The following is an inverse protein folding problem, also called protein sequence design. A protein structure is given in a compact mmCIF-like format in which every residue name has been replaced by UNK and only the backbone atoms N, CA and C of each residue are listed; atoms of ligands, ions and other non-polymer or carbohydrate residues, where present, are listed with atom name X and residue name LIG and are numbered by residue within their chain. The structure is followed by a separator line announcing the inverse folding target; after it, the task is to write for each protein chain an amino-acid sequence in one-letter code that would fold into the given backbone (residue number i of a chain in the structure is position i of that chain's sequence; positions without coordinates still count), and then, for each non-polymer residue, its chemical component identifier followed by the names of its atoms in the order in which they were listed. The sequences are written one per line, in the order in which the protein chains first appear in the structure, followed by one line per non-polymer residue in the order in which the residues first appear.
data_IF_726156158650
#
_entry.id   IF_726156158650
#
_cell.length_a   1.000
_cell.length_b   1.000
_cell.length_c   1.000
_cell.angle_alpha   90.00
_cell.angle_beta   90.00
_cell.angle_gamma   90.00
#
_symmetry.space_group_name_H-M   'P 1'
#
loop_
_entity.id
_entity.type
_entity.pdbx_description
1 polymer ?
#
# COMPACT_ATOMS: atom_id res chain seq x y z
N UNK A 1 -14.78 -13.01 8.26
CA UNK A 1 -15.05 -11.13 8.28
C UNK A 1 -13.68 -10.41 7.41
N UNK A 2 -14.27 -9.97 6.53
CA UNK A 2 -13.33 -8.95 5.68
C UNK A 2 -13.14 -7.60 6.58
N UNK A 3 -11.43 -7.87 6.46
CA UNK A 3 -10.96 -6.88 7.16
C UNK A 3 -11.17 -5.13 6.65
N UNK A 4 -11.04 -4.92 5.27
CA UNK A 4 -11.22 -3.57 4.20
C UNK A 4 -12.43 -4.67 3.38
N UNK A 5 -13.75 -3.93 3.53
CA UNK A 5 -14.83 -3.64 2.29
C UNK A 5 -14.85 -2.17 1.77
N UNK A 6 -14.94 -2.04 0.46
CA UNK A 6 -14.78 -0.79 -0.45
C UNK A 6 -15.91 -0.82 -1.12
N UNK A 7 -17.01 -0.41 -1.23
CA UNK A 7 -18.61 -0.64 -1.86
C UNK A 7 -18.81 0.82 -2.70
N UNK A 8 -18.59 0.33 -3.93
CA UNK A 8 -19.11 1.45 -4.98
C UNK A 8 -18.40 2.96 -4.52
N UNK A 9 -17.24 3.29 -4.40
CA UNK A 9 -17.04 4.19 -4.22
C UNK A 9 -16.75 5.28 -5.90
N UNK A 10 -17.22 6.28 -5.58
CA UNK A 10 -17.18 7.58 -6.55
C UNK A 10 -16.20 8.51 -5.94
N UNK A 11 -15.50 9.04 -6.57
CA UNK A 11 -14.41 9.81 -6.39
C UNK A 11 -14.10 10.56 -7.11
N UNK A 12 -13.21 11.80 -7.11
CA UNK A 12 -12.30 13.09 -7.68
C UNK A 12 -12.25 13.81 -6.99
N UNK A 13 -10.80 14.39 -7.56
CA UNK A 13 -10.48 15.49 -7.38
C UNK A 13 -11.01 17.16 -6.84
N UNK A 14 -11.88 17.61 -8.09
CA UNK A 14 -13.24 18.31 -8.35
C UNK A 14 -14.57 17.53 -8.19
N UNK A 15 -15.18 18.59 -8.26
CA UNK A 15 -16.72 18.11 -8.47
C UNK A 15 -17.32 17.67 -9.34
N UNK A 16 -16.83 18.00 -10.97
CA UNK A 16 -17.17 18.01 -12.12
C UNK A 16 -16.74 16.35 -12.88
N UNK A 17 -15.31 16.46 -12.35
CA UNK A 17 -14.49 14.69 -12.97
C UNK A 17 -14.32 13.46 -11.30
N UNK A 18 -15.46 12.77 -11.73
CA UNK A 18 -15.11 11.27 -11.10
C UNK A 18 -14.24 10.61 -12.13
N UNK A 19 -12.82 10.26 -11.13
CA UNK A 19 -11.99 9.86 -11.22
C UNK A 19 -12.11 8.00 -11.23
N UNK A 20 -13.19 7.62 -9.73
CA UNK A 20 -13.23 6.49 -9.42
C UNK A 20 -14.73 6.31 -9.90
N UNK A 21 -15.44 5.52 -10.42
CA UNK A 21 -16.71 5.65 -10.81
C UNK A 21 -17.48 4.13 -10.21
N UNK A 22 -18.06 3.93 -9.33
CA UNK A 22 -18.40 2.85 -8.30
C UNK A 22 -17.38 1.75 -8.24
N UNK A 23 -15.86 1.65 -7.75
CA UNK A 23 -15.37 0.66 -7.12
C UNK A 23 -15.39 0.07 -6.14
N UNK A 24 -15.51 -0.95 -6.51
CA UNK A 24 -15.55 -1.88 -5.29
C UNK A 24 -14.58 -3.00 -4.95
N UNK A 25 -13.82 -3.29 -3.71
CA UNK A 25 -12.88 -4.51 -2.99
C UNK A 25 -13.12 -4.77 -1.48
N UNK A 26 -12.59 -6.06 -1.62
CA UNK A 26 -12.60 -6.21 -0.49
C UNK A 26 -10.92 -6.65 -0.35
N UNK A 27 -10.49 -6.48 1.31
CA UNK A 27 -9.17 -7.52 1.57
C UNK A 27 -9.67 -8.21 3.09
N UNK A 28 -9.54 -9.56 2.90
CA UNK A 28 -9.23 -10.41 3.97
C UNK A 28 -8.05 -9.90 4.83
N UNK A 29 -8.55 -10.18 6.47
CA UNK A 29 -6.99 -10.38 7.00
C UNK A 29 -6.15 -11.48 6.64
N UNK A 30 -4.78 -10.85 6.74
CA UNK A 30 -3.61 -11.29 6.45
C UNK A 30 -3.42 -11.70 4.91
N UNK A 31 -4.43 -10.88 4.07
CA UNK A 31 -4.16 -11.22 2.68
C UNK A 31 -3.14 -10.42 1.91
N UNK A 32 -2.89 -10.48 1.04
CA UNK A 32 -2.35 -9.86 0.16
C UNK A 32 -3.33 -9.41 -1.39
N UNK A 33 -3.37 -8.23 -1.30
CA UNK A 33 -4.36 -8.08 -2.39
C UNK A 33 -3.85 -7.07 -3.43
N UNK A 34 -3.86 -7.57 -4.58
CA UNK A 34 -3.23 -6.27 -5.66
C UNK A 34 -4.49 -5.82 -6.52
N UNK A 35 -4.13 -4.29 -6.85
CA UNK A 35 -4.74 -3.63 -7.72
C UNK A 35 -3.77 -3.24 -8.76
N UNK A 36 -4.62 -3.61 -9.92
CA UNK A 36 -3.28 -3.37 -11.05
C UNK A 36 -4.51 -2.61 -11.92
N UNK A 37 -4.03 -1.99 -13.22
CA UNK A 37 -4.35 -1.29 -14.57
C UNK A 37 -3.73 -0.50 -15.09
N UNK A 38 -3.94 -0.18 -16.20
CA UNK A 38 -3.19 1.39 -17.20
C UNK A 38 -2.52 2.25 -15.91
N UNK A 39 -1.95 3.19 -16.35
CA UNK A 39 -1.54 4.56 -15.57
C UNK A 39 -3.03 5.52 -16.02
N UNK A 40 -3.21 5.93 -14.95
CA UNK A 40 -4.94 7.24 -14.73
C UNK A 40 -6.34 5.94 -14.53
N UNK A 41 -6.28 4.90 -14.40
CA UNK A 41 -7.59 4.21 -14.06
C UNK A 41 -7.99 3.97 -13.10
N UNK A 42 -7.00 5.18 -11.74
CA UNK A 42 -7.44 5.71 -10.58
C UNK A 42 -7.23 5.02 -9.26
N UNK A 43 -6.20 4.00 -9.89
CA UNK A 43 -5.55 3.18 -8.54
C UNK A 43 -4.95 3.70 -7.28
N UNK A 44 -4.49 5.08 -7.58
CA UNK A 44 -4.02 5.44 -6.10
C UNK A 44 -5.05 6.34 -5.95
N UNK A 45 -5.90 6.48 -6.12
CA UNK A 45 -7.03 7.90 -6.21
C UNK A 45 -7.68 6.68 -5.80
N UNK A 46 -8.17 5.38 -5.63
CA UNK A 46 -8.82 4.79 -4.73
C UNK A 46 -7.97 4.25 -3.61
N UNK A 47 -6.55 4.34 -3.46
CA UNK A 47 -5.75 4.19 -1.71
C UNK A 47 -6.30 5.40 -0.84
N UNK A 48 -6.16 6.78 -1.89
CA UNK A 48 -5.87 7.98 -0.95
C UNK A 48 -7.38 8.39 -0.75
N UNK A 49 -9.07 7.39 -1.30
CA UNK A 49 -10.01 7.37 -1.05
C UNK A 49 -10.42 6.71 0.13
N UNK A 50 -9.95 5.35 0.14
CA UNK A 50 -9.59 4.55 1.31
C UNK A 50 -8.94 5.17 2.82
N UNK A 51 -8.18 5.22 2.28
CA UNK A 51 -7.26 6.13 3.69
C UNK A 51 -7.69 7.91 4.63
N UNK A 52 -8.75 8.39 3.50
CA UNK A 52 -9.07 9.48 3.49
C UNK A 52 -8.59 10.91 3.12
N UNK A 53 -7.88 10.56 2.81
CA UNK A 53 -7.08 11.77 1.75
C UNK A 53 -7.73 12.52 1.19
N UNK A 54 -8.88 11.51 0.06
CA UNK A 54 -9.95 12.00 -0.91
C UNK A 54 -11.17 11.52 0.18
N UNK A 55 -12.04 12.62 -0.15
CA UNK A 55 -13.34 12.46 -0.07
C UNK A 55 -14.20 11.56 -0.50
N UNK A 56 -14.63 10.40 -0.92
CA UNK A 56 -15.46 9.73 -1.49
C UNK A 56 -16.87 10.99 -1.57
N UNK A 57 -17.36 10.64 -3.09
CA UNK A 57 -18.99 11.63 -3.23
C UNK A 57 -19.83 10.55 -2.95
N UNK A 58 -19.99 9.22 -3.09
CA UNK A 58 -20.53 8.24 -2.84
C UNK A 58 -19.53 6.94 -2.64
N UNK A 59 -20.48 6.25 -2.16
CA UNK A 59 -19.87 4.49 -1.47
C UNK A 59 -19.57 4.67 0.17
N UNK A 60 -18.85 3.38 -0.09
CA UNK A 60 -18.52 2.81 1.78
C UNK A 60 -17.57 2.76 1.86
N UNK A 61 -16.90 3.07 2.61
CA UNK A 61 -15.44 2.26 3.06
C UNK A 61 -15.33 1.39 4.55
N UNK A 62 -15.42 0.24 4.79
CA UNK A 62 -15.69 -0.33 5.84
C UNK A 62 -14.44 -1.08 6.81
N UNK A 63 -13.84 -0.84 7.83
CA UNK A 63 -12.69 -1.24 8.23
C UNK A 63 -12.62 -1.69 9.52
N UNK A 64 -12.13 -3.34 9.53
CA UNK A 64 -12.48 -4.03 11.00
C UNK A 64 -13.61 -3.90 11.47
N UNK A 65 -15.04 -3.80 10.77
CA UNK A 65 -16.08 -3.78 10.93
C UNK A 65 -16.84 -2.39 11.37
N UNK A 66 -16.30 -1.02 11.36
CA UNK A 66 -16.22 0.28 11.48
C UNK A 66 -16.57 1.01 9.90
N UNK A 67 -17.46 1.92 9.79
CA UNK A 67 -16.87 2.81 8.55
C UNK A 67 -16.66 3.79 9.10
N UNK A 68 -15.67 3.94 8.01
CA UNK A 68 -14.29 5.16 7.83
C UNK A 68 -14.29 6.21 6.65
N UNK A 69 -15.56 5.92 6.14
CA UNK A 69 -15.79 6.66 5.14
C UNK A 69 -16.07 7.92 4.94
N UNK A 70 -14.92 9.19 4.40
CA UNK A 70 -14.06 10.29 4.37
C UNK A 70 -13.69 10.75 5.89
N UNK A 71 -13.47 9.80 7.08
CA UNK A 71 -12.88 10.31 8.23
C UNK A 71 -11.19 10.73 8.22
N UNK A 72 -10.47 11.32 8.45
CA UNK A 72 -9.43 11.58 8.26
C UNK A 72 -8.09 10.97 8.84
N UNK A 73 -7.02 11.14 8.03
CA UNK A 73 -6.16 10.21 8.01
C UNK A 73 -5.52 9.89 9.11
N UNK A 74 -5.81 10.96 9.90
CA UNK A 74 -4.64 10.62 11.37
C UNK A 74 -5.88 9.45 12.31
N UNK A 75 -7.71 9.40 11.87
CA UNK A 75 -8.48 8.87 12.43
C UNK A 75 -8.11 7.80 11.79
N UNK A 76 -7.88 7.17 10.72
CA UNK A 76 -8.13 6.18 10.11
C UNK A 76 -6.21 5.18 10.34
N UNK A 77 -5.52 6.13 10.71
CA UNK A 77 -3.89 5.81 11.17
C UNK A 77 -4.28 5.38 12.43
N UNK A 78 -4.84 5.26 13.89
CA UNK A 78 -5.25 5.36 14.90
C UNK A 78 -6.37 3.76 14.94
N UNK A 79 -6.98 3.52 13.63
CA UNK A 79 -7.91 2.12 13.81
C UNK A 79 -6.77 0.80 13.09
N UNK A 80 -5.67 1.39 12.58
CA UNK A 80 -4.70 0.45 12.71
C UNK A 80 -4.41 -0.04 11.41
N UNK A 81 -4.66 1.33 9.83
CA UNK A 81 -3.93 1.37 8.94
C UNK A 81 -3.18 2.04 9.01
N UNK A 82 -1.75 1.83 7.78
CA UNK A 82 -0.86 2.67 6.86
C UNK A 82 -0.84 2.71 6.23
N UNK A 83 -0.62 4.22 5.37
CA UNK A 83 -0.46 4.21 4.17
C UNK A 83 1.16 4.68 3.58
N UNK A 84 2.00 4.00 2.79
CA UNK A 84 3.44 4.17 2.06
C UNK A 84 2.89 5.07 0.62
N UNK A 85 3.04 6.20 0.21
CA UNK A 85 2.71 6.93 -0.82
C UNK A 85 3.55 6.97 -1.84
N UNK A 86 3.77 6.51 -3.19
CA UNK A 86 4.48 6.35 -4.17
C UNK A 86 5.67 7.32 -4.23
N UNK A 87 5.29 8.84 -4.09
CA UNK A 87 6.44 9.93 -3.31
C UNK A 87 6.38 10.50 -2.68
N UNK A 88 7.23 11.15 -1.83
CA UNK A 88 7.74 12.24 -0.74
C UNK A 88 7.40 11.10 0.36
N UNK A 89 7.58 9.62 0.21
CA UNK A 89 7.48 8.72 1.55
C UNK A 89 8.39 8.91 2.48
N UNK A 90 9.54 9.44 2.39
CA UNK A 90 10.40 9.48 3.60
C UNK A 90 10.81 10.95 3.60
N UNK A 91 11.48 10.94 4.48
CA UNK A 91 12.47 12.98 4.88
C UNK A 91 13.59 12.49 4.74
N UNK A 92 13.98 13.37 3.84
CA UNK A 92 15.67 12.86 3.10
C UNK A 92 16.71 13.31 4.08
N UNK A 93 16.16 14.58 4.45
CA UNK A 93 17.28 15.63 5.27
C UNK A 93 17.19 14.61 7.05
N UNK A 94 16.37 13.82 7.47
CA UNK A 94 16.64 12.74 8.37
C UNK A 94 17.17 11.87 8.27
N UNK A 95 17.85 11.45 9.19
CA UNK A 95 18.48 9.68 9.29
C UNK A 95 17.55 8.49 8.97
N UNK A 96 18.34 7.46 9.28
CA UNK A 96 17.10 6.21 9.16
C UNK A 96 16.32 6.39 10.05
N UNK A 97 17.25 6.41 11.69
CA UNK A 97 16.00 6.26 12.81
C UNK A 97 15.24 7.32 13.20
N UNK A 98 15.44 8.89 12.66
CA UNK A 98 14.68 9.54 12.66
C UNK A 98 13.60 9.28 12.07
N UNK A 99 13.80 8.93 10.91
CA UNK A 99 12.65 8.33 10.05
C UNK A 99 11.42 7.34 10.47
N UNK A 100 12.11 6.40 11.60
CA UNK A 100 11.36 5.14 12.12
C UNK A 100 11.23 5.97 12.79
N UNK A 101 11.38 6.58 14.12
CA UNK A 101 10.90 7.96 15.31
C UNK A 101 9.88 8.60 15.01
N UNK A 102 10.05 9.02 13.81
CA UNK A 102 8.41 10.27 13.01
C UNK A 102 7.22 8.90 12.47
N UNK A 103 7.48 8.10 12.38
CA UNK A 103 6.57 6.98 12.15
C UNK A 103 5.77 6.32 13.49
N UNK A 104 6.66 6.59 14.78
CA UNK A 104 5.85 6.22 15.80
C UNK A 104 5.22 7.73 16.43
N UNK A 105 5.11 8.73 15.90
CA UNK A 105 4.40 9.85 16.34
C UNK A 105 3.01 9.82 17.73
N UNK A 106 2.39 9.24 17.01
CA UNK A 106 1.27 9.05 17.76
C UNK A 106 1.52 7.79 18.52
N UNK A 107 2.55 6.80 19.17
CA UNK A 107 2.90 5.88 19.93
C UNK A 107 2.86 6.52 21.39
N UNK A 108 2.38 5.72 22.06
CA UNK A 108 2.78 6.13 23.36
C UNK A 108 3.69 5.21 24.14
N UNK A 109 3.52 4.28 23.72
CA UNK A 109 4.20 3.06 24.83
C UNK A 109 5.54 2.38 23.58
N UNK A 110 6.18 1.92 24.57
CA UNK A 110 7.94 1.34 23.72
C UNK A 110 7.78 0.98 22.25
N UNK A 111 8.46 2.52 21.72
CA UNK A 111 8.84 2.61 20.55
C UNK A 111 10.32 2.15 20.20
N UNK A 112 11.12 2.35 21.35
CA UNK A 112 12.27 2.08 21.18
C UNK A 112 12.62 0.07 20.64
N UNK A 113 11.89 -1.26 21.38
CA UNK A 113 11.54 -2.07 21.10
C UNK A 113 10.97 -2.18 20.25
N UNK A 114 9.69 -1.71 19.11
CA UNK A 114 9.85 -1.72 17.96
C UNK A 114 10.47 -1.31 17.18
N UNK A 115 11.50 -0.17 17.14
CA UNK A 115 12.48 -0.08 16.14
C UNK A 115 13.12 -1.26 15.92
N UNK A 116 13.85 -1.57 17.36
CA UNK A 116 14.51 -2.96 17.26
C UNK A 116 13.70 -4.07 16.54
N UNK A 117 12.45 -4.02 16.97
CA UNK A 117 11.83 -4.92 15.81
C UNK A 117 11.47 -4.79 14.07
N UNK A 118 11.73 -3.70 14.07
CA UNK A 118 11.85 -2.86 12.22
C UNK A 118 13.42 -3.15 12.20
N UNK A 119 14.62 -3.25 12.91
CA UNK A 119 15.84 -3.47 11.98
C UNK A 119 15.94 -5.09 12.36
N UNK A 120 15.14 -5.90 12.85
CA UNK A 120 15.66 -7.21 12.73
C UNK A 120 14.38 -7.63 11.54
N UNK A 121 13.55 -6.78 10.90
CA UNK A 121 12.93 -6.87 9.85
C UNK A 121 13.74 -6.71 8.51
N UNK A 122 14.42 -5.31 8.57
CA UNK A 122 15.63 -4.66 8.24
C UNK A 122 16.67 -4.24 8.46
N UNK A 123 17.91 -5.28 8.57
CA UNK A 123 19.54 -5.45 9.11
C UNK A 123 19.79 -4.06 8.35
N UNK A 124 19.86 -4.39 7.13
CA UNK A 124 20.14 -3.28 6.28
C UNK A 124 19.98 -1.62 6.98
N UNK A 125 18.87 -1.62 7.18
CA UNK A 125 18.69 0.04 7.76
C UNK A 125 19.31 0.07 9.31
N UNK A 126 19.40 -0.84 10.49
CA UNK A 126 20.29 -1.12 11.34
C UNK A 126 21.57 -0.92 11.19
N UNK A 127 22.50 -0.73 10.26
CA UNK A 127 23.90 -0.72 10.08
C UNK A 127 24.02 0.65 9.63
N UNK A 128 22.36 1.17 8.73
CA UNK A 128 22.49 2.63 7.88
C UNK A 128 21.84 3.78 8.93
N UNK A 129 21.93 2.93 10.00
CA UNK A 129 20.33 3.92 10.89
C UNK A 129 20.88 5.43 11.45
N UNK A 130 22.31 5.82 11.48
CA UNK A 130 22.60 7.26 11.93
C UNK A 130 23.18 7.55 10.56
N UNK A 131 23.14 7.49 9.03
CA UNK A 131 23.07 7.89 8.01
C UNK A 131 21.43 8.75 7.33
N UNK A 132 21.76 9.40 6.48
CA UNK A 132 20.48 10.33 6.01
C UNK A 132 19.77 9.53 5.22
N UNK A 133 18.78 9.75 4.81
CA UNK A 133 17.92 9.16 4.03
C UNK A 133 17.88 9.17 2.73
N UNK A 134 18.15 10.47 2.26
CA UNK A 134 18.73 10.62 1.07
C UNK A 134 19.89 10.59 0.33
N UNK A 135 20.74 10.09 1.25
CA UNK A 135 21.96 9.28 0.64
C UNK A 135 21.70 7.83 0.09
N UNK A 136 20.58 7.02 0.55
CA UNK A 136 20.29 5.58 0.49
C UNK A 136 19.99 5.84 -1.15
N UNK A 137 19.79 4.25 -1.62
CA UNK A 137 19.64 3.88 -2.46
C UNK A 137 17.89 4.13 -2.91
N UNK A 138 17.15 3.99 -3.93
CA UNK A 138 15.95 3.86 -4.37
C UNK A 138 14.81 2.51 -3.17
N UNK A 139 15.77 0.95 -3.59
CA UNK A 139 15.20 0.17 -2.55
C UNK A 139 15.43 0.86 -1.18
N UNK A 140 16.59 1.09 -0.64
CA UNK A 140 16.70 1.44 0.84
C UNK A 140 16.06 2.22 1.23
N UNK A 141 15.18 3.46 0.53
CA UNK A 141 14.55 4.62 0.43
C UNK A 141 12.87 4.00 0.88
N UNK A 142 12.70 2.79 0.25
CA UNK A 142 11.85 2.05 0.11
C UNK A 142 11.04 1.19 1.40
N UNK A 143 12.68 0.49 2.06
CA UNK A 143 12.16 -0.35 2.87
C UNK A 143 12.13 0.99 4.39
N UNK A 144 12.85 2.10 4.12
CA UNK A 144 12.55 3.12 5.25
C UNK A 144 11.18 3.33 5.22
N UNK A 145 10.63 3.56 4.56
CA UNK A 145 9.25 4.25 4.41
C UNK A 145 8.30 2.99 4.76
N UNK A 146 8.42 2.05 4.37
CA UNK A 146 7.50 0.69 4.40
C UNK A 146 7.74 0.38 6.63
N UNK A 147 9.32 0.00 6.85
CA UNK A 147 9.43 0.39 8.64
C UNK A 147 8.70 1.08 9.08
N UNK A 148 9.21 2.44 8.36
CA UNK A 148 8.12 3.92 8.98
C UNK A 148 6.40 3.66 9.06
N UNK A 149 5.91 3.20 8.33
CA UNK A 149 4.62 2.44 7.90
C UNK A 149 4.11 1.96 9.10
N UNK A 150 5.30 0.89 9.97
CA UNK A 150 5.10 -0.66 10.44
C UNK A 150 5.52 -0.27 12.09
N UNK A 151 5.69 1.28 12.08
CA UNK A 151 5.92 1.68 13.60
C UNK A 151 4.42 1.57 14.55
N UNK A 152 3.58 1.60 13.50
CA UNK A 152 2.16 2.19 14.14
C UNK A 152 1.55 0.10 14.57
N UNK A 153 2.01 -0.53 14.19
CA UNK A 153 1.82 -2.15 14.73
C UNK A 153 0.06 -2.05 13.27
N UNK A 154 0.30 -1.61 12.17
CA UNK A 154 -1.11 -1.77 11.38
C UNK A 154 -1.43 -3.55 11.16
N UNK A 155 -2.66 -3.08 10.99
CA UNK A 155 -3.29 -4.34 11.00
C UNK A 155 -3.87 -4.22 8.95
N UNK A 156 -3.49 -3.17 8.50
CA UNK A 156 -4.12 -3.41 6.86
C UNK A 156 -2.74 -2.24 6.69
N UNK A 157 -1.94 -2.81 5.17
CA UNK A 157 -0.61 -1.92 5.01
C UNK A 157 -0.94 -1.44 3.26
N UNK A 158 -1.60 0.04 3.04
CA UNK A 158 -1.61 0.35 1.88
C UNK A 158 -0.29 0.89 0.74
N UNK A 159 -0.24 0.16 -0.36
CA UNK A 159 1.45 0.63 -0.98
C UNK A 159 0.87 1.22 -2.31
N UNK A 160 1.33 2.45 -2.62
CA UNK A 160 1.32 2.98 -4.02
C UNK A 160 2.10 2.68 -4.64
N UNK A 161 2.47 1.61 -5.79
CA UNK A 161 3.62 1.59 -6.29
C UNK A 161 5.04 1.68 -5.80
N UNK A 162 5.14 0.61 -4.69
CA UNK A 162 6.25 0.26 -3.82
C UNK A 162 7.38 0.01 -5.02
N UNK A 163 7.55 -0.36 -6.17
CA UNK A 163 8.21 -0.89 -6.98
C UNK A 163 8.90 -0.13 -8.01
N UNK A 164 8.06 1.30 -8.28
CA UNK A 164 8.23 2.32 -9.54
C UNK A 164 9.95 2.47 -9.10
N UNK A 165 10.16 2.54 -10.60
CA UNK A 165 11.87 3.53 -10.61
C UNK A 165 12.75 2.27 -9.97
N UNK A 166 12.22 1.40 -9.70
CA UNK A 166 13.52 0.06 -8.77
C UNK A 166 14.18 -0.34 -10.04
N UNK A 167 15.45 -0.46 -10.03
CA UNK A 167 16.34 -1.77 -10.41
C UNK A 167 15.37 -3.09 -10.61
N UNK A 168 15.47 -4.12 -11.36
CA UNK A 168 14.76 -5.56 -10.93
C UNK A 168 15.25 -6.53 -9.48
N UNK A 169 16.18 -5.91 -9.45
CA UNK A 169 17.02 -7.10 -8.45
C UNK A 169 16.18 -6.29 -7.08
N UNK A 170 16.11 -5.31 -7.17
CA UNK A 170 15.45 -4.28 -6.11
C UNK A 170 14.21 -4.39 -5.72
N UNK A 171 13.70 -5.02 -7.01
CA UNK A 171 11.89 -5.24 -6.95
C UNK A 171 11.66 -6.41 -6.93
N UNK A 172 12.35 -7.45 -6.98
CA UNK A 172 12.01 -8.93 -6.02
C UNK A 172 12.43 -8.35 -4.37
N UNK A 173 13.33 -8.06 -4.53
CA UNK A 173 13.61 -7.66 -2.59
C UNK A 173 12.50 -6.80 -2.30
N UNK A 174 11.70 -5.60 -2.67
CA UNK A 174 10.55 -5.21 -1.78
C UNK A 174 9.38 -6.15 -1.99
N UNK A 175 9.29 -6.74 -2.87
CA UNK A 175 8.07 -7.98 -3.34
C UNK A 175 8.12 -8.95 -1.94
N UNK A 176 9.35 -9.64 -1.92
CA UNK A 176 9.84 -10.43 -0.57
C UNK A 176 9.51 -10.06 0.59
N UNK A 177 10.06 -8.81 0.57
CA UNK A 177 9.69 -7.89 1.97
C UNK A 177 8.50 -7.60 2.77
N UNK A 178 7.42 -7.36 1.58
CA UNK A 178 6.04 -7.54 1.49
C UNK A 178 5.24 -8.29 2.08
N UNK A 179 6.08 -9.38 1.77
CA UNK A 179 5.39 -11.14 1.55
C UNK A 179 5.96 -11.59 3.74
N UNK A 180 7.40 -11.09 3.57
CA UNK A 180 7.58 -11.12 4.88
C UNK A 180 7.11 -10.37 5.79
N UNK A 181 6.64 -9.28 6.03
CA UNK A 181 5.43 -8.19 6.37
C UNK A 181 3.73 -9.01 6.41
N UNK A 182 3.45 -9.63 5.14
CA UNK A 182 2.77 -10.24 5.59
C UNK A 182 2.09 -11.60 6.47
N UNK A 183 3.28 -11.91 6.19
CA UNK A 183 3.64 -13.37 7.39
C UNK A 183 3.66 -13.11 8.74
N UNK A 184 4.17 -11.93 9.06
CA UNK A 184 3.48 -11.36 10.20
C UNK A 184 2.13 -10.93 11.01
N UNK A 185 1.19 -11.41 9.88
CA UNK A 185 -0.48 -10.95 10.35
C UNK A 185 -0.77 -9.77 10.07
N UNK A 186 -0.02 -8.86 9.03
CA UNK A 186 -0.26 -7.45 8.29
C UNK A 186 -0.84 -7.87 6.85
N UNK A 187 -2.35 -7.45 6.66
CA UNK A 187 -2.54 -7.73 5.73
C UNK A 187 -2.10 -6.69 4.64
N UNK A 188 -2.20 -6.53 3.81
CA UNK A 188 -1.55 -5.82 2.18
C UNK A 188 -2.47 -5.50 1.21
N UNK A 189 -2.59 -4.43 0.75
CA UNK A 189 -3.37 -4.02 -0.31
C UNK A 189 -2.36 -2.70 -1.00
N UNK A 190 -2.06 -3.44 -2.23
CA UNK A 190 -0.29 -3.03 -2.85
C UNK A 190 -1.30 -2.46 -4.18
N UNK A 191 -1.26 -1.22 -4.66
CA UNK A 191 -1.47 -0.71 -6.37
C UNK A 191 0.21 -0.58 -6.64
N UNK A 192 0.33 -1.59 -8.21
CA UNK A 192 1.01 -1.80 -8.94
C UNK A 192 0.74 -1.73 -10.54
N UNK A 193 2.44 -0.97 -11.37
CA UNK A 193 1.85 -0.68 -12.57
C UNK A 193 2.73 -2.05 -13.03
N UNK A 194 3.90 -2.55 -12.88
CA UNK A 194 4.27 -3.70 -12.57
C UNK A 194 3.23 -5.14 -12.59
N UNK A 195 2.28 -5.46 -12.94
CA UNK A 195 0.98 -6.08 -12.95
C UNK A 195 1.56 -7.34 -12.56
N UNK A 196 2.38 -7.83 -13.54
CA UNK A 196 3.19 -9.33 -13.47
C UNK A 196 3.69 -10.26 -12.06
N UNK A 197 4.64 -9.30 -11.44
CA UNK A 197 5.28 -9.05 -9.99
C UNK A 197 3.78 -8.82 -9.08
N UNK A 198 3.23 -8.10 -9.24
CA UNK A 198 2.38 -7.89 -8.15
C UNK A 198 0.94 -9.03 -8.11
N UNK A 199 0.79 -9.81 -9.45
CA UNK A 199 -0.05 -10.45 -9.41
C UNK A 199 -0.27 -12.43 -8.75
N UNK A 200 2.11 -12.16 -8.84
CA UNK A 200 2.59 -12.97 -8.50
C UNK A 200 2.26 -13.21 -7.23
N UNK A 201 2.36 -12.11 -6.60
CA UNK A 201 2.90 -12.47 -4.91
C UNK A 201 1.31 -12.29 -4.49
N UNK A 202 0.36 -11.72 -4.71
CA UNK A 202 -1.03 -11.48 -4.47
C UNK A 202 -1.99 -12.76 -4.16
N UNK A 203 -2.54 -13.11 -3.00
CA UNK A 203 -4.25 -14.27 -3.21
C UNK A 203 -4.92 -13.52 -4.01
N UNK A 204 -5.30 -12.28 -3.94
CA UNK A 204 -6.35 -11.95 -4.81
C UNK A 204 -5.73 -10.66 -5.73
N UNK A 205 -6.26 -10.27 -7.14
CA UNK A 205 -6.31 -9.14 -7.76
C UNK A 205 -7.66 -8.64 -8.13
N UNK A 206 -7.85 -7.03 -8.43
CA UNK A 206 -8.66 -6.45 -9.24
C UNK A 206 -7.52 -5.67 -10.07
N UNK A 207 -8.39 -5.49 -10.92
CA UNK A 207 -7.99 -4.97 -12.56
C UNK A 207 -9.21 -3.82 -12.37
N UNK A 208 -8.16 -2.57 -12.50
CA UNK A 208 -8.77 -1.37 -12.97
C UNK A 208 -8.73 -0.82 -14.12
N UNK A 209 -9.99 0.00 -14.56
CA UNK A 209 -9.55 0.34 -15.95
C UNK A 209 -10.79 1.70 -16.11
N UNK A 210 -10.65 2.82 -16.40
CA UNK A 210 -11.37 4.12 -16.74
C UNK A 210 -12.79 3.93 -15.62
N UNK A 211 -11.47 3.86 -14.19
CA UNK A 211 -12.48 4.10 -12.65
C UNK A 211 -12.95 3.16 -11.46
N UNK A 212 -13.19 1.64 -12.85
CA UNK A 212 -13.86 0.69 -12.31
C UNK A 212 -13.35 -0.85 -12.69
N UNK A 213 -13.91 -1.72 -12.26
CA UNK A 213 -13.71 -2.83 -11.68
C UNK A 213 -13.92 -3.20 -13.20
N UNK A 214 -12.88 -3.69 -14.01
CA UNK A 214 -13.09 -4.69 -15.13
C UNK A 214 -12.70 -6.08 -15.01
N UNK A 215 -12.14 -6.70 -14.09
CA UNK A 215 -11.76 -8.26 -14.09
C UNK A 215 -11.07 -8.01 -12.00
N UNK A 216 -11.88 -9.21 -11.84
CA UNK A 216 -11.33 -9.75 -10.52
C UNK A 216 -11.40 -11.23 -10.49
N UNK A 217 -10.32 -11.53 -9.42
CA UNK A 217 -9.86 -13.19 -9.05
C UNK A 217 -8.83 -13.07 -8.25
N UNK A 218 -8.13 -14.67 -8.33
CA UNK A 218 -7.14 -15.29 -7.46
C UNK A 218 -6.00 -14.30 -8.21
N UNK A 219 -4.70 -14.08 -7.94
CA UNK A 219 -3.56 -13.58 -8.82
C UNK A 219 -2.75 -14.12 -9.78
N UNK A 220 -3.38 -15.93 -9.51
CA UNK A 220 -2.40 -16.78 -10.20
C UNK A 220 -3.41 -17.26 -11.34
N UNK A 221 -4.61 -17.03 -11.51
CA UNK A 221 -5.82 -16.91 -12.21
C UNK A 221 -5.71 -15.74 -12.94
N UNK A 222 -5.22 -14.46 -12.77
CA UNK A 222 -5.49 -13.37 -13.82
C UNK A 222 -4.20 -13.55 -14.39
N UNK A 223 -3.38 -14.05 -13.56
CA UNK A 223 -1.78 -13.90 -14.71
C UNK A 223 -1.77 -15.41 -15.94
N UNK A 224 -2.78 -15.79 -15.46
CA UNK A 224 -3.33 -16.61 -16.70
C UNK A 224 -4.58 -16.41 -17.87
N UNK A 225 -4.99 -15.21 -17.35
CA UNK A 225 -6.52 -14.48 -18.31
C UNK A 225 -5.76 -14.11 -19.33
N UNK A 226 -5.90 -14.69 -20.85
CA UNK A 226 -5.12 -13.80 -22.21
C UNK A 226 -5.86 -12.18 -22.15
N UNK A 227 -7.02 -11.35 -21.76
CA UNK A 227 -7.00 -10.80 -21.66
C UNK A 227 -6.52 -9.59 -20.89
N UNK A 228 -5.97 -10.20 -19.75
CA UNK A 228 -4.74 -9.49 -18.67
C UNK A 228 -3.55 -9.32 -19.52
N UNK A 229 -2.86 -10.45 -19.77
CA UNK A 229 -1.89 -10.34 -20.03
C UNK A 229 -1.93 -9.49 -22.09
N UNK A 230 -2.86 -9.64 -22.25
CA UNK A 230 -2.98 -8.30 -23.82
C UNK A 230 -2.90 -7.08 -23.01
N UNK A 231 -3.47 -7.02 -22.28
CA UNK A 231 -3.71 -5.20 -21.41
C UNK A 231 -2.84 -4.94 -21.08
N UNK A 232 -2.16 -5.82 -20.39
CA UNK A 232 -1.59 -5.31 -18.66
C UNK A 232 -0.12 -5.64 -18.59
N UNK A 233 -0.09 -7.33 -19.28
CA UNK A 233 1.29 -7.89 -18.99
C UNK A 233 2.23 -7.49 -19.71
N UNK A 234 2.03 -7.08 -21.41
CA UNK A 234 2.91 -7.19 -21.90
C UNK A 234 2.78 -8.38 -22.93
N UNK A 235 2.04 -8.59 -23.55
CA UNK A 235 2.48 -9.51 -24.23
C UNK A 235 2.84 -9.45 -25.43
#
# INVERSE_FOLDING_TARGET
MSLLAVERIRAGYNEEVDILQGVSLRVEQGQIVAIIGPNGAGKSTLLKAIFGILHPKEGRVVFDGEDITGLPPETVVRKGMSYVPQVRNVFPSLTVQENLEMGAFIRRDGFFERIEEIYRMFPDLREKRHQRVGRLSGGQRQMVAMGRALMLDPKLLLLDEPSAGLAPAMVEMVFEKIREINRRGVAVLIVEQNAKEALKFSDHGYVLAMGRNALDGPGQELLRNEEVAKLYLGG
#
